data_IF_686872407490
#
_entry.id   IF_686872407490
#
_cell.length_a   1.000
_cell.length_b   1.000
_cell.length_c   1.000
_cell.angle_alpha   90.00
_cell.angle_beta   90.00
_cell.angle_gamma   90.00
#
_symmetry.space_group_name_H-M   'P 1'
#
loop_
_entity.id
_entity.type
_entity.pdbx_description
1 polymer ?
#
# COMPACT_ATOMS: atom_id res chain seq x y z
N UNK A 1 -11.28 -7.19 -7.53
CA UNK A 1 -11.54 -8.45 -7.60
C UNK A 1 -10.90 -9.30 -6.38
N UNK A 2 -11.76 -10.41 -5.59
CA UNK A 2 -11.33 -10.90 -4.59
C UNK A 2 -10.42 -12.59 -5.27
N UNK A 3 -9.62 -13.08 -5.64
CA UNK A 3 -8.96 -14.31 -6.11
C UNK A 3 -8.10 -14.83 -4.56
N UNK A 4 -8.36 -16.15 -4.76
CA UNK A 4 -7.60 -17.54 -3.81
C UNK A 4 -7.04 -18.09 -5.40
N UNK A 5 -5.40 -17.78 -4.68
CA UNK A 5 -4.37 -18.96 -5.28
C UNK A 5 -3.62 -20.17 -4.53
N UNK A 6 -4.02 -20.56 -4.80
CA UNK A 6 -3.41 -22.08 -4.10
C UNK A 6 -1.88 -21.84 -4.14
N UNK A 7 -1.17 -22.48 -3.44
CA UNK A 7 0.17 -23.13 -3.33
C UNK A 7 0.59 -24.02 -4.61
N UNK A 8 1.60 -23.31 -5.53
CA UNK A 8 2.44 -24.30 -6.66
C UNK A 8 3.42 -24.60 -6.83
N UNK A 9 3.60 -25.28 -7.47
CA UNK A 9 5.33 -25.55 -8.03
C UNK A 9 5.30 -25.49 -9.62
N UNK A 10 5.91 -24.67 -9.89
CA UNK A 10 6.73 -24.27 -10.96
C UNK A 10 7.42 -24.60 -12.20
N UNK A 11 7.38 -25.46 -13.20
CA UNK A 11 8.56 -25.82 -14.24
C UNK A 11 8.96 -24.85 -14.84
N UNK A 12 8.86 -23.54 -15.05
CA UNK A 12 9.04 -22.66 -15.48
C UNK A 12 10.17 -22.18 -14.91
N UNK A 13 11.20 -21.69 -16.19
CA UNK A 13 11.71 -20.65 -15.57
C UNK A 13 11.86 -18.67 -15.50
N UNK A 14 10.82 -18.47 -15.84
CA UNK A 14 10.71 -17.08 -15.79
C UNK A 14 8.68 -17.21 -15.37
N UNK A 15 8.48 -15.93 -14.86
CA UNK A 15 7.28 -15.29 -14.34
C UNK A 15 7.38 -14.20 -15.41
N UNK A 16 5.76 -13.75 -16.23
CA UNK A 16 5.29 -12.80 -16.90
C UNK A 16 4.39 -11.91 -15.75
N UNK A 17 4.84 -10.28 -15.72
CA UNK A 17 4.45 -9.54 -14.44
C UNK A 17 3.73 -8.91 -15.46
N UNK A 18 3.21 -8.12 -15.08
CA UNK A 18 2.46 -6.50 -15.70
C UNK A 18 2.76 -6.28 -16.83
N UNK A 19 3.94 -5.62 -16.80
CA UNK A 19 4.82 -4.71 -18.12
C UNK A 19 6.00 -5.10 -17.96
N UNK A 20 6.53 -6.41 -17.14
CA UNK A 20 7.99 -7.38 -17.40
C UNK A 20 7.93 -8.50 -17.31
N UNK A 21 9.30 -9.39 -17.28
CA UNK A 21 9.55 -10.37 -16.69
C UNK A 21 10.55 -10.55 -15.74
N UNK A 22 10.20 -11.74 -14.79
CA UNK A 22 11.68 -12.27 -14.12
C UNK A 22 12.09 -13.58 -13.72
N UNK A 23 12.34 -13.85 -13.37
CA UNK A 23 13.53 -15.50 -12.90
C UNK A 23 12.11 -15.93 -11.82
N UNK A 24 11.18 -17.07 -12.21
CA UNK A 24 10.31 -17.58 -11.51
C UNK A 24 11.17 -18.60 -10.47
N UNK A 25 10.20 -18.66 -9.12
CA UNK A 25 10.93 -19.61 -7.95
C UNK A 25 10.36 -20.79 -8.08
N UNK A 26 10.97 -22.18 -7.82
CA UNK A 26 10.15 -23.24 -7.74
C UNK A 26 9.06 -23.36 -6.91
N UNK A 27 8.72 -22.56 -6.07
CA UNK A 27 7.08 -23.03 -5.27
C UNK A 27 6.64 -21.59 -4.83
N UNK A 28 5.67 -21.20 -4.92
CA UNK A 28 4.91 -19.74 -4.35
C UNK A 28 3.93 -20.64 -3.87
N UNK A 29 3.27 -19.22 -2.49
CA UNK A 29 2.78 -19.87 -1.57
C UNK A 29 1.23 -19.53 -1.75
N UNK A 30 0.58 -20.35 -1.35
CA UNK A 30 -1.24 -20.02 -1.05
C UNK A 30 -1.25 -18.50 -0.62
N UNK A 31 -2.22 -17.86 -1.46
CA UNK A 31 -2.01 -16.15 -1.01
C UNK A 31 -3.95 -15.79 -1.41
N UNK A 32 -4.83 -14.86 -0.87
CA UNK A 32 -5.58 -14.77 -0.95
C UNK A 32 -5.46 -12.90 -1.21
N UNK A 33 -5.60 -12.55 -2.14
CA UNK A 33 -5.75 -11.10 -3.08
C UNK A 33 -7.43 -10.08 -3.44
N UNK A 34 -6.71 -8.51 -3.59
CA UNK A 34 -7.46 -8.14 -3.87
C UNK A 34 -6.82 -7.32 -5.17
N UNK A 35 -7.37 -7.27 -6.31
CA UNK A 35 -6.79 -6.92 -7.18
C UNK A 35 -7.29 -6.57 -8.79
N UNK A 36 -6.91 -5.31 -8.88
CA UNK A 36 -7.71 -4.68 -10.54
C UNK A 36 -7.25 -5.95 -11.29
N UNK A 37 -8.63 -6.32 -12.12
CA UNK A 37 -8.81 -7.71 -13.58
C UNK A 37 -7.59 -6.93 -14.13
N UNK A 38 -6.85 -6.04 -14.65
CA UNK A 38 -6.05 -6.19 -15.80
C UNK A 38 -4.30 -6.34 -15.66
N UNK A 39 -4.01 -6.33 -14.25
CA UNK A 39 -2.75 -6.25 -13.70
C UNK A 39 -2.89 -7.76 -13.00
N UNK A 40 -1.14 -8.13 -13.05
CA UNK A 40 -1.06 -9.54 -12.69
C UNK A 40 -1.16 -9.01 -11.33
N UNK A 41 -0.26 -8.31 -10.38
CA UNK A 41 -0.26 -7.87 -9.23
C UNK A 41 -1.63 -8.00 -8.29
N UNK A 42 -0.92 -7.20 -7.06
CA UNK A 42 -2.37 -7.35 -6.18
C UNK A 42 -2.12 -5.77 -5.30
N UNK A 43 -4.14 -5.32 -4.85
CA UNK A 43 -3.71 -3.71 -4.50
C UNK A 43 -3.31 -4.16 -2.68
N UNK A 44 -3.41 -5.43 -2.57
CA UNK A 44 -3.62 -6.14 -1.50
C UNK A 44 -4.26 -7.59 -0.81
N UNK A 45 -3.37 -8.00 -0.08
CA UNK A 45 -3.66 -9.59 -0.03
C UNK A 45 -2.68 -9.98 1.67
N UNK A 46 -3.33 -11.59 1.93
CA UNK A 46 -3.11 -12.66 3.02
C UNK A 46 -2.38 -13.94 1.98
N UNK A 47 -1.35 -13.98 2.80
CA UNK A 47 -0.71 -15.17 2.55
C UNK A 47 -1.46 -16.56 3.31
N UNK A 48 -0.77 -17.96 3.28
CA UNK A 48 -1.12 -19.19 4.30
C UNK A 48 0.09 -18.68 5.14
N UNK A 49 0.87 -18.04 5.37
CA UNK A 49 2.08 -17.91 6.72
C UNK A 49 0.89 -16.70 7.39
N UNK A 50 0.14 -15.78 7.58
CA UNK A 50 -0.32 -14.51 7.37
C UNK A 50 0.57 -13.50 7.54
N UNK A 51 1.07 -13.34 6.58
CA UNK A 51 1.57 -11.77 5.95
C UNK A 51 0.85 -11.63 5.43
N UNK A 52 -0.01 -10.23 5.97
CA UNK A 52 -0.59 -9.27 4.89
C UNK A 52 0.14 -7.99 4.35
N UNK A 53 -0.10 -7.64 3.22
CA UNK A 53 0.46 -7.02 2.68
C UNK A 53 -0.95 -5.66 1.67
N UNK A 54 -0.46 -4.43 1.73
CA UNK A 54 -0.97 -3.27 1.16
C UNK A 54 0.06 -2.21 0.81
N UNK A 55 -0.65 -1.77 -0.36
CA UNK A 55 0.24 -0.46 -0.96
C UNK A 55 -1.01 0.73 -1.36
N UNK A 56 -0.20 1.82 -1.29
CA UNK A 56 -0.93 3.12 -1.85
C UNK A 56 0.20 3.75 -2.26
N UNK A 57 -0.49 4.68 -3.59
CA UNK A 57 0.04 5.73 -4.52
C UNK A 57 0.59 6.40 -3.57
N UNK A 58 1.90 6.83 -3.33
CA UNK A 58 2.61 8.22 -3.51
C UNK A 58 3.21 9.08 -4.56
N UNK A 59 3.27 10.24 -4.44
CA UNK A 59 3.82 11.03 -4.77
C UNK A 59 5.25 11.74 -4.57
N UNK A 60 6.11 11.64 -5.13
CA UNK A 60 7.52 12.23 -4.92
C UNK A 60 7.83 12.93 -5.88
N UNK A 61 9.17 14.07 -5.68
CA UNK A 61 10.29 14.50 -6.48
C UNK A 61 11.23 13.38 -7.41
N UNK A 62 11.13 12.44 -7.22
CA UNK A 62 12.34 11.05 -7.43
C UNK A 62 11.60 11.35 -9.21
N UNK A 63 12.19 10.92 -10.44
CA UNK A 63 11.52 10.43 -12.13
C UNK A 63 10.79 9.22 -11.31
N UNK A 64 10.00 8.98 -12.29
CA UNK A 64 9.11 7.91 -12.58
C UNK A 64 9.36 7.18 -13.84
N UNK A 65 10.23 5.97 -13.52
CA UNK A 65 10.57 4.94 -14.51
C UNK A 65 9.57 4.76 -15.64
N UNK A 66 9.83 4.40 -17.22
CA UNK A 66 8.63 4.02 -18.03
C UNK A 66 8.61 2.40 -17.75
N UNK A 67 9.79 2.06 -17.43
CA UNK A 67 9.70 0.40 -17.39
C UNK A 67 10.32 0.26 -15.51
N UNK A 68 9.29 -0.58 -14.93
CA UNK A 68 10.00 -0.76 -13.76
C UNK A 68 8.96 -2.13 -12.93
N UNK A 69 8.93 -2.48 -12.18
CA UNK A 69 8.04 -3.25 -11.03
C UNK A 69 7.02 -2.27 -10.96
N UNK A 70 6.15 -2.56 -10.85
CA UNK A 70 4.54 -2.04 -10.75
C UNK A 70 4.45 -2.52 -8.63
N UNK A 71 4.49 -1.78 -7.82
CA UNK A 71 3.95 -1.65 -6.58
C UNK A 71 2.78 -3.13 -6.29
N UNK A 72 2.05 -2.96 -6.98
CA UNK A 72 1.24 -4.13 -7.02
C UNK A 72 1.72 -6.07 -7.53
N UNK A 73 2.57 -5.32 -8.16
CA UNK A 73 3.28 -6.66 -8.76
C UNK A 73 4.54 -7.53 -7.32
N UNK A 74 4.89 -5.76 -7.19
CA UNK A 74 5.65 -6.88 -5.57
C UNK A 74 4.82 -6.84 -4.46
N UNK A 75 4.02 -6.40 -4.39
CA UNK A 75 3.01 -6.84 -2.69
C UNK A 75 2.36 -8.54 -3.54
N UNK A 76 2.26 -8.53 -5.04
CA UNK A 76 1.71 -10.46 -4.84
C UNK A 76 3.10 -11.12 -5.32
N UNK A 77 4.48 -10.27 -5.27
CA UNK A 77 5.18 -11.65 -5.67
C UNK A 77 5.77 -11.77 -4.23
N UNK A 78 5.78 -10.77 -3.31
CA UNK A 78 5.98 -10.38 -1.27
C UNK A 78 5.34 -11.68 -0.95
N UNK A 79 3.51 -11.68 -1.35
CA UNK A 79 3.07 -12.76 -0.93
C UNK A 79 3.32 -14.23 -1.06
N UNK A 80 3.80 -14.34 -2.58
CA UNK A 80 3.96 -15.78 -3.24
C UNK A 80 5.45 -16.24 -2.71
N UNK A 81 6.47 -15.53 -1.60
CA UNK A 81 7.60 -15.92 -1.90
C UNK A 81 8.11 -15.50 -0.39
N UNK A 82 7.66 -14.81 0.84
CA UNK A 82 7.71 -14.37 2.16
C UNK A 82 7.06 -15.43 2.96
N UNK A 83 7.24 -15.67 3.98
CA UNK A 83 6.93 -15.74 5.57
C UNK A 83 7.01 -14.93 6.32
N UNK A 84 7.32 -13.92 6.29
CA UNK A 84 7.25 -12.81 7.66
C UNK A 84 7.19 -11.38 7.23
N UNK A 85 7.16 -10.32 7.88
CA UNK A 85 6.69 -9.03 7.21
C UNK A 85 8.22 -8.32 7.93
N UNK A 86 8.93 -8.55 8.06
CA UNK A 86 10.44 -8.82 7.85
C UNK A 86 11.15 -9.02 6.46
N UNK A 87 10.58 -10.83 6.23
CA UNK A 87 11.16 -10.85 4.63
C UNK A 87 10.56 -9.87 3.47
N UNK A 88 9.25 -9.77 3.49
CA UNK A 88 8.51 -8.87 3.22
C UNK A 88 9.13 -7.25 2.80
N UNK A 89 9.71 -6.83 3.61
CA UNK A 89 10.69 -5.36 3.83
C UNK A 89 11.72 -5.89 2.81
N UNK A 90 12.80 -7.06 2.91
CA UNK A 90 14.15 -7.31 2.68
C UNK A 90 13.60 -7.46 0.83
N UNK A 91 12.91 -8.41 0.70
CA UNK A 91 12.19 -8.69 -0.86
C UNK A 91 11.81 -7.67 -1.39
N UNK A 92 11.23 -6.58 -0.95
CA UNK A 92 10.56 -5.62 -1.42
C UNK A 92 11.75 -4.22 -2.00
N UNK A 93 12.84 -4.23 -0.90
CA UNK A 93 13.78 -3.49 -1.26
C UNK A 93 14.67 -4.31 -2.15
N UNK A 94 15.31 -5.12 -2.01
CA UNK A 94 15.68 -5.67 -3.18
C UNK A 94 15.21 -6.05 -4.44
N UNK A 95 13.99 -5.86 -4.83
CA UNK A 95 13.11 -5.85 -5.82
C UNK A 95 13.53 -4.33 -6.77
N UNK A 96 13.08 -3.36 -5.59
CA UNK A 96 13.76 -1.89 -5.94
C UNK A 96 14.95 -1.92 -6.44
N UNK A 97 16.00 -2.64 -5.65
CA UNK A 97 17.24 -1.81 -6.02
C UNK A 97 17.70 -2.81 -7.30
N UNK A 98 17.56 -4.40 -7.64
CA UNK A 98 17.15 -5.09 -8.80
C UNK A 98 17.20 -4.44 -9.94
N UNK A 99 15.67 -4.05 -9.70
CA UNK A 99 14.97 -4.33 -11.24
C UNK A 99 14.18 -3.26 -11.28
N UNK A 100 13.66 -2.20 -9.89
CA UNK A 100 13.46 -0.54 -9.96
C UNK A 100 12.28 -0.53 -9.86
N UNK A 101 11.52 0.74 -9.76
CA UNK A 101 10.10 0.92 -9.86
C UNK A 101 9.59 1.63 -10.74
N UNK A 102 8.45 1.17 -11.50
CA UNK A 102 7.84 2.39 -12.45
C UNK A 102 6.50 1.21 -13.32
N UNK A 103 6.66 2.11 -14.23
CA UNK A 103 5.38 1.45 -15.11
C UNK A 103 4.43 2.54 -15.38
N UNK A 104 3.43 2.06 -15.96
CA UNK A 104 1.97 2.51 -16.09
C UNK A 104 0.82 1.56 -15.45
N UNK A 105 0.22 2.75 -13.64
CA UNK A 105 -0.42 1.90 -12.89
C UNK A 105 -2.11 2.18 -13.28
N UNK A 106 -2.58 2.54 -14.48
CA UNK A 106 -3.78 2.32 -14.95
C UNK A 106 -4.19 1.95 -16.29
N UNK A 107 -5.42 1.26 -16.26
CA UNK A 107 -5.42 0.63 -18.05
C UNK A 107 -5.70 2.10 -19.54
N UNK A 108 -6.83 2.76 -18.73
CA UNK A 108 -7.42 3.56 -19.62
C UNK A 108 -6.50 5.10 -19.66
N UNK A 109 -5.32 5.02 -18.60
CA UNK A 109 -5.02 6.49 -18.70
C UNK A 109 -3.12 6.19 -18.20
N UNK A 110 -2.42 7.22 -18.51
CA UNK A 110 -0.76 7.54 -18.19
C UNK A 110 -0.94 7.83 -16.59
N UNK A 111 -0.96 7.09 -15.33
CA UNK A 111 -0.77 7.26 -14.17
C UNK A 111 0.59 6.44 -13.56
N UNK A 112 1.49 7.05 -13.17
CA UNK A 112 2.76 7.09 -12.37
C UNK A 112 2.75 7.08 -11.38
N UNK A 113 3.47 6.76 -10.38
CA UNK A 113 3.63 7.04 -8.74
C UNK A 113 4.52 5.76 -8.34
N UNK A 114 4.74 6.30 -7.37
CA UNK A 114 5.44 5.19 -6.43
C UNK A 114 4.81 4.84 -5.29
N UNK A 115 5.48 3.99 -4.94
CA UNK A 115 4.09 3.00 -3.39
C UNK A 115 4.67 3.61 -2.10
N UNK A 116 3.57 3.54 -1.61
CA UNK A 116 3.94 2.89 0.09
C UNK A 116 3.41 1.74 0.60
N UNK A 117 4.06 1.18 1.48
CA UNK A 117 3.40 -0.01 1.77
C UNK A 117 2.77 -0.50 3.26
N UNK A 118 2.55 -0.88 3.81
CA UNK A 118 2.05 -1.50 4.83
C UNK A 118 1.76 -3.20 4.93
N UNK A 119 2.71 -3.38 5.54
CA UNK A 119 3.24 -4.85 6.14
C UNK A 119 2.96 -5.43 7.20
N UNK A 120 1.94 -6.60 7.35
CA UNK A 120 2.00 -7.43 9.21
C UNK A 120 2.35 -8.47 9.06
N UNK A 121 2.41 -9.20 10.14
CA UNK A 121 2.40 -10.40 10.89
C UNK A 121 1.93 -10.64 12.13
N UNK A 122 1.93 -12.05 11.87
CA UNK A 122 1.26 -12.04 13.86
C UNK A 122 2.25 -11.74 14.65
N UNK A 123 3.43 -11.42 14.22
CA UNK A 123 4.39 -10.73 15.41
C UNK A 123 4.50 -9.24 15.17
N UNK A 124 4.77 -8.43 13.67
CA UNK A 124 4.99 -7.53 13.90
C UNK A 124 4.51 -6.43 12.28
N UNK A 125 4.49 -5.16 12.82
CA UNK A 125 3.97 -4.58 11.34
C UNK A 125 5.05 -3.43 11.18
N UNK A 126 5.03 -3.48 9.61
CA UNK A 126 5.88 -2.51 9.05
C UNK A 126 5.33 -1.65 7.96
N UNK A 127 5.65 -0.18 7.92
CA UNK A 127 5.53 0.28 7.06
C UNK A 127 6.37 0.76 5.87
N UNK A 128 6.79 0.73 4.85
CA UNK A 128 7.53 1.16 4.14
C UNK A 128 7.34 2.31 3.01
N UNK A 129 8.71 3.39 2.90
CA UNK A 129 7.92 4.28 1.78
C UNK A 129 9.07 4.21 1.32
N UNK A 130 9.07 5.09 -0.38
CA UNK A 130 9.62 4.45 -1.47
C UNK A 130 9.72 6.09 -2.24
N UNK A 131 10.66 6.25 -2.80
CA UNK A 131 10.75 7.49 -3.94
C UNK A 131 11.95 6.98 -4.73
N UNK A 132 11.64 6.43 -6.16
CA UNK A 132 12.37 5.92 -7.03
C UNK A 132 13.10 4.79 -6.51
N UNK A 133 14.57 4.99 -6.32
CA UNK A 133 15.28 3.56 -5.64
C UNK A 133 15.63 3.69 -4.21
N UNK A 134 15.07 5.39 -3.69
CA UNK A 134 15.80 5.32 -2.52
C UNK A 134 14.28 5.19 -1.40
N UNK A 135 14.50 4.42 -0.07
CA UNK A 135 13.10 4.17 1.22
C UNK A 135 13.52 4.20 2.07
N UNK A 136 12.26 4.30 3.08
CA UNK A 136 12.74 4.17 4.51
C UNK A 136 11.89 3.47 4.98
N UNK A 137 11.92 2.75 5.97
CA UNK A 137 11.21 1.95 6.84
C UNK A 137 10.75 1.57 8.18
N UNK A 138 9.38 1.95 8.92
CA UNK A 138 9.14 2.16 9.74
C UNK A 138 8.75 1.27 10.58
N UNK A 139 9.13 0.08 11.48
CA UNK A 139 8.48 -0.73 12.55
C UNK A 139 7.16 -0.15 12.92
N UNK A 140 6.23 -0.31 13.53
CA UNK A 140 4.81 0.27 13.88
C UNK A 140 4.62 -0.34 14.71
N UNK A 141 4.19 0.83 16.37
CA UNK A 141 4.31 0.20 17.15
C UNK A 141 2.75 0.42 17.60
N UNK A 142 1.83 -0.33 18.04
CA UNK A 142 0.38 -0.12 18.48
C UNK A 142 0.02 0.18 17.05
N UNK A 143 -0.56 1.54 16.63
CA UNK A 143 -1.11 2.13 15.55
C UNK A 143 -0.35 2.76 14.24
N UNK A 144 -0.55 1.92 13.23
CA UNK A 144 -0.36 3.23 12.09
C UNK A 144 -1.33 3.38 11.12
N UNK A 145 -1.22 4.21 10.04
CA UNK A 145 -2.19 4.06 8.54
C UNK A 145 -1.21 4.94 7.93
N UNK A 146 -1.46 4.43 6.47
CA UNK A 146 -1.04 5.39 5.07
C UNK A 146 -2.29 5.59 4.39
N UNK A 147 -1.77 6.52 3.71
CA UNK A 147 -2.65 6.64 2.31
C UNK A 147 -1.94 7.85 1.56
N UNK A 148 -2.67 8.30 0.63
CA UNK A 148 -1.77 8.97 -0.69
C UNK A 148 -0.52 10.33 -0.27
N UNK A 149 0.16 9.90 0.59
CA UNK A 149 0.93 11.15 1.19
C UNK A 149 2.08 10.27 1.75
N UNK A 150 3.10 10.59 1.08
CA UNK A 150 4.46 10.24 2.70
C UNK A 150 4.39 10.47 3.87
N UNK A 151 4.68 10.10 5.12
CA UNK A 151 4.53 9.81 6.30
C UNK A 151 5.13 9.67 7.33
N UNK A 152 6.34 9.15 6.87
CA UNK A 152 7.67 9.33 7.87
C UNK A 152 8.35 10.10 8.04
N UNK A 153 7.98 10.80 8.97
CA UNK A 153 8.72 12.05 9.25
C UNK A 153 9.84 11.71 10.82
N UNK A 154 11.34 12.52 10.65
CA UNK A 154 12.51 12.04 11.65
C UNK A 154 12.37 11.16 12.18
N UNK A 155 11.61 9.82 12.02
CA UNK A 155 11.93 8.68 12.96
C UNK A 155 11.44 7.51 12.02
N UNK A 156 12.27 6.46 12.01
CA UNK A 156 12.44 5.51 11.08
C UNK A 156 13.46 4.02 11.52
N UNK A 157 13.37 3.50 11.52
CA UNK A 157 14.65 2.39 12.17
C UNK A 157 15.26 1.51 10.52
N UNK A 158 14.55 1.64 9.49
CA UNK A 158 15.57 1.37 8.35
C UNK A 158 15.28 2.39 7.02
N UNK A 159 16.48 1.96 5.88
CA UNK A 159 16.49 3.35 5.67
C UNK A 159 17.55 2.86 4.34
N UNK A 160 17.42 3.35 2.94
CA UNK A 160 18.80 2.73 2.06
C UNK A 160 19.79 4.21 2.32
N UNK A 161 21.00 3.62 1.97
CA UNK A 161 22.14 4.64 2.83
C UNK A 161 22.30 5.32 1.63
N UNK A 162 22.02 5.99 0.97
CA UNK A 162 22.28 6.89 0.28
C UNK A 162 21.20 8.36 0.82
N UNK A 163 20.26 7.62 1.58
CA UNK A 163 18.86 8.35 1.15
C UNK A 163 18.92 9.46 1.58
N UNK A 164 19.60 10.22 2.76
CA UNK A 164 19.82 11.06 3.48
C UNK A 164 20.77 12.29 3.00
N UNK A 165 22.14 11.36 1.95
CA UNK A 165 23.03 12.39 1.49
C UNK A 165 21.90 12.59 0.13
N UNK A 166 21.03 11.95 -0.78
CA UNK A 166 20.70 12.09 -1.91
C UNK A 166 19.51 13.37 -1.60
N UNK A 167 18.87 13.51 -0.44
CA UNK A 167 17.84 14.11 -0.29
C UNK A 167 18.64 15.35 0.35
N UNK A 168 19.62 15.68 0.94
CA UNK A 168 20.23 16.98 1.08
C UNK A 168 20.96 17.60 -0.38
N UNK A 169 21.22 16.44 -1.17
CA UNK A 169 22.16 17.48 -2.48
C UNK A 169 20.94 17.63 -3.54
N UNK A 170 20.20 17.04 -3.50
CA UNK A 170 19.24 17.15 -4.88
C UNK A 170 17.72 18.02 -4.22
N UNK A 171 17.53 18.00 -3.01
CA UNK A 171 16.12 18.30 -2.42
C UNK A 171 16.64 19.50 -1.70
N UNK A 172 17.69 19.82 -1.22
CA UNK A 172 18.27 20.68 -0.37
C UNK A 172 17.55 20.59 1.59
N UNK A 173 17.41 19.14 1.32
CA UNK A 173 17.08 18.86 2.45
C UNK A 173 18.10 19.34 4.38
N UNK A 174 17.41 19.04 5.30
CA UNK A 174 18.31 19.60 6.38
C UNK A 174 18.62 17.79 6.61
N UNK A 175 20.13 18.08 6.83
CA UNK A 175 20.59 16.88 7.62
C UNK A 175 20.28 16.55 9.20
N UNK A 176 20.05 18.06 9.85
CA UNK A 176 19.73 17.63 11.48
C UNK A 176 18.77 17.22 12.14
N UNK A 177 17.82 17.92 10.87
CA UNK A 177 15.90 17.22 11.12
C UNK A 177 15.49 16.63 9.43
N UNK A 178 16.49 15.57 9.13
CA UNK A 178 16.01 14.95 8.13
C UNK A 178 14.43 14.25 7.77
N UNK A 179 13.66 14.98 7.13
CA UNK A 179 12.66 14.20 6.80
C UNK A 179 11.91 13.35 5.75
N UNK A 180 11.64 12.19 5.51
CA UNK A 180 11.53 11.51 4.46
C UNK A 180 10.56 11.71 3.77
N UNK A 181 8.86 12.14 4.42
CA UNK A 181 7.95 12.79 4.17
C UNK A 181 8.04 14.21 3.00
N UNK A 182 8.64 15.23 4.02
CA UNK A 182 8.89 16.35 3.87
C UNK A 182 10.05 16.38 2.67
N UNK A 183 11.17 15.47 2.50
CA UNK A 183 12.36 16.24 1.76
C UNK A 183 11.46 15.34 0.04
N UNK A 184 11.21 14.26 0.04
CA UNK A 184 11.19 13.73 -1.28
C UNK A 184 9.45 13.39 -1.38
N UNK A 185 8.29 13.95 -1.02
CA UNK A 185 7.09 14.16 -1.29
C UNK A 185 7.12 15.55 -2.56
N UNK A 186 5.97 15.50 -3.42
CA UNK A 186 5.42 16.23 -4.22
C UNK A 186 4.64 16.92 -3.75
N UNK A 187 4.89 18.25 -3.23
CA UNK A 187 3.48 18.91 -2.74
C UNK A 187 2.09 18.72 -3.76
N UNK A 188 2.57 19.25 -4.91
CA UNK A 188 0.60 19.18 -5.50
C UNK A 188 0.45 18.18 -5.94
N UNK A 189 1.00 16.99 -6.19
CA UNK A 189 -0.05 16.01 -6.42
C UNK A 189 -0.32 15.37 -5.41
N UNK A 190 0.18 15.34 -3.76
CA UNK A 190 0.10 15.02 -2.31
C UNK A 190 -1.06 15.65 -2.01
N UNK A 191 -1.35 16.99 -2.35
CA UNK A 191 -2.36 18.07 -1.85
C UNK A 191 -3.63 18.05 -2.67
N UNK A 192 -3.19 17.09 -4.05
CA UNK A 192 -4.56 16.92 -5.02
C UNK A 192 -5.22 15.67 -4.66
N UNK A 193 -4.17 14.54 -3.97
CA UNK A 193 -4.24 13.30 -3.37
C UNK A 193 -5.54 13.51 -2.79
N UNK A 194 -5.24 14.23 -1.28
CA UNK A 194 -6.05 14.64 -0.38
C UNK A 194 -5.46 13.28 0.82
N UNK A 195 -4.23 12.76 0.63
CA UNK A 195 -3.78 11.63 1.71
C UNK A 195 -4.06 12.18 2.92
N UNK A 196 -3.19 13.22 2.93
CA UNK A 196 -2.64 13.92 4.61
C UNK A 196 -4.53 14.07 5.11
N UNK A 197 -5.26 14.57 4.52
CA UNK A 197 -6.53 14.88 5.23
C UNK A 197 -7.34 13.35 5.82
N UNK A 198 -7.55 12.23 4.59
CA UNK A 198 -7.31 10.66 4.98
C UNK A 198 -6.70 10.29 5.91
N UNK A 199 -5.75 10.14 5.68
CA UNK A 199 -4.73 9.71 6.75
C UNK A 199 -5.09 10.46 8.38
N UNK A 200 -4.81 11.90 8.22
CA UNK A 200 -5.09 12.51 9.18
C UNK A 200 -6.70 11.79 10.56
N UNK A 201 -8.08 11.93 9.34
CA UNK A 201 -9.08 11.08 9.85
C UNK A 201 -8.78 9.49 10.05
N UNK A 202 -8.01 8.96 9.40
CA UNK A 202 -8.00 7.46 9.74
C UNK A 202 -7.18 7.02 11.22
N UNK A 203 -6.23 7.90 11.18
CA UNK A 203 -5.23 7.79 12.47
C UNK A 203 -5.94 8.34 13.65
N UNK A 204 -6.91 9.57 13.66
CA UNK A 204 -7.24 9.88 14.72
C UNK A 204 -8.18 8.80 15.55
N UNK A 205 -9.05 7.95 14.28
CA UNK A 205 -10.16 7.22 14.49
C UNK A 205 -9.36 5.96 15.33
N UNK A 206 -8.41 5.78 14.93
CA UNK A 206 -8.03 4.33 15.22
C UNK A 206 -7.08 5.05 16.60
N UNK A 207 -6.42 6.28 16.75
CA UNK A 207 -5.90 6.50 18.30
C UNK A 207 -6.91 6.10 19.55
N UNK A 208 -8.10 7.23 18.71
CA UNK A 208 -9.43 6.91 20.20
C UNK A 208 -9.79 5.80 20.40
N UNK A 209 -9.46 4.55 19.71
CA UNK A 209 -9.56 3.46 19.85
C UNK A 209 -8.39 2.30 20.26
N UNK A 210 -7.45 3.09 20.60
CA UNK A 210 -6.33 2.41 20.94
C UNK A 210 -6.13 1.62 21.94
N UNK A 211 -5.99 -0.14 22.30
CA UNK A 211 -5.88 -1.24 23.25
C UNK A 211 -7.19 -1.70 23.09
N UNK A 212 -7.98 -1.27 22.03
CA UNK A 212 -9.82 -1.68 22.18
C UNK A 212 -10.25 -1.61 20.18
N UNK A 213 -9.24 -1.56 19.72
CA UNK A 213 -9.74 -1.80 18.46
C UNK A 213 -10.11 -3.16 17.63
N UNK A 214 -11.70 -2.83 17.52
CA UNK A 214 -12.09 -4.53 17.24
C UNK A 214 -12.33 -3.95 15.24
N UNK A 215 -12.35 -5.25 14.66
CA UNK A 215 -12.57 -5.45 13.16
C UNK A 215 -13.63 -4.41 13.10
N UNK A 216 -15.22 -4.06 14.09
CA UNK A 216 -15.96 -3.28 13.76
C UNK A 216 -15.83 -1.72 13.17
N UNK A 217 -14.81 -1.29 13.95
CA UNK A 217 -14.23 -0.59 14.46
C UNK A 217 -13.39 0.17 13.75
N UNK A 218 -12.88 -0.91 12.50
CA UNK A 218 -12.26 -0.67 11.29
C UNK A 218 -12.69 -0.81 10.31
N UNK A 219 -14.33 -1.38 10.07
CA UNK A 219 -15.06 -1.24 9.41
C UNK A 219 -15.87 0.30 9.02
N UNK A 220 -16.16 0.88 10.59
CA UNK A 220 -16.72 1.75 10.79
C UNK A 220 -16.11 3.05 9.55
N UNK A 221 -14.40 3.12 10.21
CA UNK A 221 -13.21 3.66 9.65
C UNK A 221 -13.18 3.55 8.03
N UNK A 222 -13.27 2.72 7.55
CA UNK A 222 -13.67 2.47 6.60
C UNK A 222 -14.81 2.59 5.82
N UNK A 223 -15.54 2.70 6.05
CA UNK A 223 -16.71 3.09 5.69
C UNK A 223 -17.04 4.67 5.77
N UNK A 224 -16.00 5.66 6.11
CA UNK A 224 -16.32 6.79 6.79
C UNK A 224 -16.26 8.02 5.29
N UNK A 225 -17.35 8.83 5.32
CA UNK A 225 -16.97 10.16 4.14
C UNK A 225 -16.28 11.53 5.28
N UNK A 226 -15.85 12.80 4.36
CA UNK A 226 -15.50 13.64 5.22
C UNK A 226 -16.33 14.62 5.92
N UNK A 227 -18.00 14.48 5.26
CA UNK A 227 -19.04 14.81 5.76
C UNK A 227 -20.20 13.96 6.25
N UNK A 228 -21.51 14.50 7.21
CA UNK A 228 -22.56 13.99 7.78
C UNK A 228 -23.35 15.17 7.83
N UNK A 229 -24.50 14.78 7.13
CA UNK A 229 -25.43 13.22 6.66
C UNK A 229 -24.68 13.59 5.22
N UNK A 230 -24.06 12.34 4.50
CA UNK A 230 -23.59 12.02 3.65
C UNK A 230 -24.35 11.59 2.42
N UNK A 231 -24.43 12.52 1.38
CA UNK A 231 -24.77 12.38 -0.02
C UNK A 231 -23.78 11.74 -1.26
N UNK A 232 -23.36 10.94 -1.87
CA UNK A 232 -23.07 11.02 -3.33
C UNK A 232 -22.70 12.25 -3.74
N UNK A 233 -23.72 13.13 -4.23
CA UNK A 233 -23.12 14.43 -4.38
C UNK A 233 -22.50 15.24 -3.85
N UNK A 234 -22.20 15.51 -2.50
CA UNK A 234 -21.38 15.79 -1.06
C UNK A 234 -20.33 15.17 -1.34
N UNK A 235 -19.62 13.95 -1.81
CA UNK A 235 -18.42 13.26 -2.01
C UNK A 235 -17.42 14.13 -1.86
N UNK A 236 -16.05 13.80 -1.44
CA UNK A 236 -14.50 14.85 -1.47
C UNK A 236 -13.67 13.43 -1.85
N UNK A 237 -12.75 13.65 -2.37
CA UNK A 237 -11.33 13.24 -2.59
C UNK A 237 -11.00 13.23 -0.70
N UNK A 238 -11.98 13.29 0.32
CA UNK A 238 -11.29 13.26 1.77
C UNK A 238 -11.66 12.40 2.06
N UNK A 239 -12.91 11.31 1.39
CA UNK A 239 -13.52 10.36 1.56
C UNK A 239 -12.67 9.09 1.98
N UNK A 240 -13.18 8.60 3.18
CA UNK A 240 -12.08 7.08 2.85
C UNK A 240 -12.70 6.17 2.19
N UNK A 241 -14.37 6.18 2.18
CA UNK A 241 -15.13 5.34 1.29
C UNK A 241 -15.29 6.57 0.13
N UNK A 242 -14.65 6.97 -0.79
CA UNK A 242 -14.55 7.52 -2.09
C UNK A 242 -15.67 6.87 -3.31
N UNK A 243 -16.84 7.83 -3.61
CA UNK A 243 -17.72 7.49 -4.86
C UNK A 243 -17.26 8.51 -5.61
N UNK A 244 -17.67 7.60 -6.98
CA UNK A 244 -17.17 8.44 -8.11
C UNK A 244 -18.25 9.43 -7.84
N UNK A 245 -17.69 10.71 -8.72
CA UNK A 245 -17.83 11.83 -8.95
C UNK A 245 -17.82 12.97 -9.97
N UNK A 246 -17.13 12.37 -11.32
CA UNK A 246 -16.99 12.84 -12.52
C UNK A 246 -15.48 13.34 -11.97
N UNK A 247 -15.76 14.79 -12.82
CA UNK A 247 -14.22 15.12 -12.35
C UNK A 247 -13.53 15.60 -11.38
N UNK A 248 -14.44 15.79 -10.29
CA UNK A 248 -13.93 16.02 -9.08
C UNK A 248 -12.64 14.71 -8.41
N UNK A 249 -14.04 13.44 -8.92
CA UNK A 249 -13.65 12.46 -8.16
C UNK A 249 -13.90 11.22 -9.47
N UNK A 250 -12.66 11.10 -9.57
CA UNK A 250 -12.76 10.50 -10.97
C UNK A 250 -12.60 8.85 -10.89
N UNK A 251 -12.83 8.83 -9.68
CA UNK A 251 -12.67 7.11 -9.04
C UNK A 251 -13.65 6.65 -7.90
N UNK A 252 -13.77 5.44 -7.50
CA UNK A 252 -14.33 5.46 -6.45
C UNK A 252 -13.60 4.06 -5.80
N UNK A 253 -13.55 4.03 -4.34
CA UNK A 253 -13.58 2.57 -3.89
C UNK A 253 -13.85 1.57 -4.21
N UNK A 254 -13.24 0.59 -5.00
CA UNK A 254 -13.03 -0.78 -5.78
C UNK A 254 -13.46 -2.11 -5.06
N UNK A 255 -12.54 -1.73 -3.54
CA UNK A 255 -12.57 -2.72 -2.33
C UNK A 255 -12.04 -2.32 -0.98
N UNK A 256 -12.43 -3.20 0.05
CA UNK A 256 -12.26 -2.85 1.09
C UNK A 256 -12.15 -4.27 1.96
N UNK A 257 -10.96 -4.33 2.48
CA UNK A 257 -10.57 -5.65 3.33
C UNK A 257 -9.81 -5.39 4.55
N UNK A 258 -10.08 -6.09 5.38
CA UNK A 258 -9.77 -6.33 6.64
C UNK A 258 -8.83 -7.66 7.22
N UNK A 259 -7.67 -7.84 7.23
CA UNK A 259 -6.67 -8.77 7.80
C UNK A 259 -7.20 -9.01 9.31
N UNK A 260 -7.42 -9.64 10.27
CA UNK A 260 -7.02 -10.22 12.03
C UNK A 260 -6.07 -11.38 11.73
N UNK A 261 -4.90 -10.90 12.26
CA UNK A 261 -3.87 -12.20 12.28
C UNK A 261 -3.49 -12.47 13.50
N UNK A 262 -3.17 -13.90 13.34
CA UNK A 262 -3.32 -14.40 14.89
C UNK A 262 -1.86 -15.66 15.26
N UNK A 263 -1.25 -15.77 15.55
CA UNK A 263 -0.44 -16.72 15.66
C UNK A 263 -0.68 -18.33 14.92
N UNK A 264 -1.62 -19.14 15.20
CA UNK A 264 -2.52 -19.56 14.65
C UNK A 264 -3.43 -20.06 13.41
N UNK A 265 -3.07 -18.49 12.71
CA UNK A 265 -4.42 -18.48 11.61
C UNK A 265 -4.54 -16.53 11.18
N UNK A 266 -5.34 -16.64 10.13
CA UNK A 266 -6.05 -14.98 10.42
C UNK A 266 -7.87 -15.42 9.83
N UNK A 267 -8.33 -13.90 10.00
CA UNK A 267 -9.38 -14.13 9.19
C UNK A 267 -9.32 -12.71 8.19
N UNK A 268 -9.99 -13.15 7.23
CA UNK A 268 -10.01 -12.18 6.08
C UNK A 268 -11.30 -11.59 5.85
N UNK A 269 -11.78 -10.43 6.18
CA UNK A 269 -12.85 -10.19 5.88
C UNK A 269 -13.05 -9.20 4.99
N UNK A 270 -13.62 -9.02 3.90
CA UNK A 270 -13.64 -8.94 2.61
C UNK A 270 -14.95 -8.03 1.88
N UNK A 271 -15.15 -7.05 1.34
CA UNK A 271 -16.15 -6.45 0.41
C UNK A 271 -16.27 -7.56 -0.33
N UNK A 272 -15.36 -7.70 -1.47
CA UNK A 272 -15.57 -7.94 -2.72
C UNK A 272 -16.26 -7.50 -3.69
N UNK A 273 -17.07 -6.21 -3.38
CA UNK A 273 -17.79 -4.93 -3.86
C UNK A 273 -17.42 -3.55 -3.74
N UNK A 274 -17.73 -2.54 -4.36
CA UNK A 274 -16.88 -1.23 -4.59
C UNK A 274 -17.84 -0.76 -3.61
N UNK A 275 -17.46 0.36 -2.88
CA UNK A 275 -18.17 1.37 -1.87
C UNK A 275 -18.57 0.47 -0.41
N UNK A 276 -17.28 0.19 0.60
CA UNK A 276 -18.02 -0.42 1.57
C UNK A 276 -18.91 -0.17 2.46
N UNK A 277 -19.47 1.12 2.02
CA UNK A 277 -20.37 2.09 3.36
C UNK A 277 -21.58 1.40 3.40
N UNK A 278 -21.74 1.03 1.87
CA UNK A 278 -23.55 -0.10 1.39
C UNK A 278 -22.79 -1.52 1.16
N UNK A 279 -21.51 -1.88 1.32
CA UNK A 279 -21.34 -3.49 1.25
C UNK A 279 -21.51 -4.06 2.49
N UNK A 280 -21.33 -5.10 2.68
CA UNK A 280 -21.13 -6.59 3.60
C UNK A 280 -19.53 -6.97 3.96
N UNK A 281 -19.27 -7.19 4.65
CA UNK A 281 -18.21 -7.39 4.86
C UNK A 281 -18.19 -8.76 5.05
N UNK A 282 -17.61 -10.30 4.23
CA UNK A 282 -17.78 -11.46 4.07
C UNK A 282 -16.41 -12.23 4.83
N UNK A 283 -16.52 -12.94 5.91
CA UNK A 283 -14.93 -13.61 5.88
C UNK A 283 -15.15 -14.54 4.77
#
# INVERSE_FOLDING_TARGET
MIEFIPRARHSENEVKLTFSTMLQVKETYTILISRPWWTYGAEMGVNEFGVAIGNVAVFTKEPYEEKGILGMDMARLALERTRSAKEVLKFLTDLIKDYGQGGNYSYEKKFKYHNSFIVADPREAWVLETAGRYWIAKKVVDIYSISNALTIDGDWDLAHDDVMKHGVSKHRCSQDDFSFARCYSDKLYTWAAKGRERRSYTYRRLLEKRGELTPWDLMSILRAHSFEPYTPSKGSMMDICMRYGEVLRPSQTASSTIFVLCSWGYLALVTGASNPCISMYKP
#
